data_IF_730788604091
#
_entry.id   IF_730788604091
#
_cell.length_a   1.000
_cell.length_b   1.000
_cell.length_c   1.000
_cell.angle_alpha   90.00
_cell.angle_beta   90.00
_cell.angle_gamma   90.00
#
_symmetry.space_group_name_H-M   'P 1'
#
loop_
_entity.id
_entity.type
_entity.pdbx_description
1 polymer ?
#
# COMPACT_ATOMS: atom_id res chain seq x y z
N UNK A 1 -44.54 37.13 16.19
CA UNK A 1 -44.56 35.67 16.23
C UNK A 1 -43.08 35.52 15.81
N UNK A 2 -42.08 34.82 17.16
CA UNK A 2 -40.90 34.64 16.95
C UNK A 2 -40.52 33.25 16.44
N UNK A 3 -39.56 33.50 15.12
CA UNK A 3 -38.84 32.18 15.01
C UNK A 3 -37.51 32.03 15.44
N UNK A 4 -37.28 30.81 16.30
CA UNK A 4 -36.41 30.09 17.05
C UNK A 4 -35.05 29.88 16.28
N UNK A 5 -34.52 30.43 16.31
CA UNK A 5 -32.82 30.19 15.49
C UNK A 5 -32.26 28.99 16.17
N UNK A 6 -32.01 27.73 15.50
CA UNK A 6 -31.45 26.89 16.32
C UNK A 6 -30.12 26.46 15.21
N UNK A 7 -28.63 27.19 15.88
CA UNK A 7 -27.49 26.58 15.20
C UNK A 7 -27.12 24.77 15.36
N UNK A 8 -26.03 24.87 14.71
CA UNK A 8 -25.28 23.61 14.39
C UNK A 8 -24.77 22.75 15.52
N UNK A 9 -25.39 23.35 16.59
CA UNK A 9 -24.77 22.85 18.43
C UNK A 9 -26.08 22.92 19.16
N UNK A 10 -27.35 23.60 18.61
CA UNK A 10 -28.35 23.37 19.46
C UNK A 10 -28.69 22.10 19.47
N UNK A 11 -28.53 21.40 21.11
CA UNK A 11 -29.32 20.43 21.73
C UNK A 11 -30.88 19.36 21.06
N UNK A 12 -31.03 20.07 20.74
CA UNK A 12 -32.39 20.19 20.43
C UNK A 12 -32.86 20.25 18.84
N UNK A 13 -32.31 19.79 17.72
CA UNK A 13 -32.29 19.92 16.29
C UNK A 13 -31.41 18.82 15.38
N UNK A 14 -31.53 17.82 15.89
CA UNK A 14 -30.50 16.83 14.69
C UNK A 14 -31.83 16.18 14.00
N UNK A 15 -32.16 16.22 12.96
CA UNK A 15 -33.15 15.72 12.13
C UNK A 15 -32.39 13.66 11.99
N UNK A 16 -33.41 13.12 12.74
CA UNK A 16 -32.80 12.21 13.11
C UNK A 16 -33.19 11.53 11.62
N UNK A 17 -31.56 10.46 11.61
CA UNK A 17 -31.42 10.16 10.04
C UNK A 17 -30.21 10.37 9.04
N UNK A 18 -29.61 11.67 9.68
CA UNK A 18 -28.45 11.84 8.86
C UNK A 18 -27.33 10.97 9.95
N UNK A 19 -26.73 10.26 8.72
CA UNK A 19 -25.33 9.89 9.73
C UNK A 19 -24.39 10.30 9.40
N UNK A 20 -23.35 10.23 10.38
CA UNK A 20 -22.56 11.22 11.24
C UNK A 20 -21.23 11.56 10.35
N UNK A 21 -20.77 12.61 9.97
CA UNK A 21 -20.24 12.77 8.94
C UNK A 21 -18.48 12.04 9.08
N UNK A 22 -18.78 10.95 7.68
CA UNK A 22 -17.56 10.30 8.01
C UNK A 22 -16.26 11.07 7.75
N UNK A 23 -15.21 10.42 9.03
CA UNK A 23 -13.87 11.37 9.59
C UNK A 23 -13.23 11.29 8.25
N UNK A 24 -12.55 12.39 7.34
CA UNK A 24 -11.61 12.28 6.25
C UNK A 24 -10.67 11.16 6.51
N UNK A 25 -10.24 10.52 7.40
CA UNK A 25 -9.73 9.28 7.68
C UNK A 25 -9.76 8.31 8.07
N UNK A 26 -11.85 7.77 7.94
CA UNK A 26 -12.29 6.80 8.14
C UNK A 26 -11.84 5.55 7.30
N UNK A 27 -11.18 4.80 7.48
CA UNK A 27 -10.53 3.49 6.64
C UNK A 27 -9.25 3.73 6.02
N UNK A 28 -8.89 4.87 6.50
CA UNK A 28 -7.33 5.24 6.34
C UNK A 28 -6.42 4.36 7.29
N UNK A 29 -6.02 2.84 7.82
CA UNK A 29 -4.58 2.87 8.06
C UNK A 29 -3.55 3.67 7.59
N UNK A 30 -2.77 4.10 9.11
CA UNK A 30 -1.32 4.67 8.77
C UNK A 30 -0.41 3.39 8.03
N UNK A 31 -0.05 4.34 7.52
CA UNK A 31 1.12 3.85 6.45
C UNK A 31 2.02 3.12 6.96
N UNK A 32 2.89 1.84 7.42
CA UNK A 32 3.63 1.19 7.61
C UNK A 32 5.12 1.46 7.79
N UNK A 33 4.99 2.38 6.89
CA UNK A 33 6.28 3.06 6.39
C UNK A 33 6.80 3.97 7.24
N UNK A 34 7.33 3.99 8.67
CA UNK A 34 7.65 3.91 9.24
C UNK A 34 8.78 4.94 9.54
N UNK A 35 9.81 5.99 10.02
CA UNK A 35 10.76 6.65 10.67
C UNK A 35 12.32 5.38 10.19
N UNK A 36 12.35 3.82 10.97
CA UNK A 36 12.63 2.63 10.69
C UNK A 36 13.43 2.46 9.17
N UNK A 37 12.38 2.29 8.50
CA UNK A 37 12.61 2.06 6.60
C UNK A 37 13.64 3.11 6.63
N UNK A 38 13.12 5.00 6.61
CA UNK A 38 13.71 5.84 6.10
C UNK A 38 15.23 6.20 6.83
N UNK A 39 15.03 5.64 7.58
CA UNK A 39 16.64 5.63 8.30
C UNK A 39 17.33 4.59 7.63
N UNK A 40 16.98 3.59 7.12
CA UNK A 40 18.15 3.02 6.62
C UNK A 40 18.73 3.87 5.23
N UNK A 41 17.87 4.39 4.72
CA UNK A 41 18.67 5.35 3.29
C UNK A 41 19.95 6.58 4.02
N UNK A 42 19.57 6.55 5.01
CA UNK A 42 20.68 7.61 6.05
C UNK A 42 21.99 6.31 6.17
N UNK A 43 21.87 5.25 6.31
CA UNK A 43 23.09 4.54 7.29
C UNK A 43 24.29 4.24 6.30
N UNK A 44 24.04 4.12 4.73
CA UNK A 44 25.03 4.63 3.94
C UNK A 44 26.00 5.92 3.58
N UNK A 45 25.51 7.21 4.13
CA UNK A 45 25.37 7.98 3.95
C UNK A 45 27.40 8.33 4.60
N UNK A 46 27.36 7.99 5.71
CA UNK A 46 28.97 8.14 6.02
C UNK A 46 29.97 7.55 5.46
N UNK A 47 29.53 6.03 5.13
CA UNK A 47 30.16 5.32 4.24
C UNK A 47 30.51 5.84 3.10
N UNK A 48 29.39 6.26 2.41
CA UNK A 48 30.16 6.86 1.23
C UNK A 48 30.67 8.64 0.56
N UNK A 49 30.77 9.38 2.31
CA UNK A 49 31.27 10.68 2.50
C UNK A 49 32.80 10.66 2.86
N UNK A 50 32.91 9.59 3.57
CA UNK A 50 34.14 8.84 3.92
C UNK A 50 34.89 8.05 2.58
N UNK A 51 34.64 7.58 1.73
CA UNK A 51 35.13 6.67 0.65
C UNK A 51 36.08 7.28 0.03
N UNK A 52 35.62 8.75 -0.35
CA UNK A 52 36.22 9.43 -1.07
C UNK A 52 37.78 9.95 -0.33
N UNK A 53 38.12 9.37 0.99
CA UNK A 53 39.15 9.69 1.53
C UNK A 53 39.97 8.64 1.30
N UNK A 54 39.46 7.46 0.71
CA UNK A 54 40.31 6.04 0.83
C UNK A 54 41.22 5.75 -0.49
N UNK A 55 41.86 4.92 -0.76
CA UNK A 55 42.67 4.26 -1.95
C UNK A 55 41.63 3.73 -3.09
N UNK A 56 42.10 3.77 -4.17
CA UNK A 56 41.29 3.52 -5.30
C UNK A 56 40.09 2.24 -4.88
N UNK A 57 40.45 1.17 -4.34
CA UNK A 57 40.36 -0.53 -3.92
C UNK A 57 39.15 -0.09 -2.91
N UNK A 58 39.56 0.47 -1.34
CA UNK A 58 38.69 1.54 -0.77
C UNK A 58 37.82 1.86 -1.21
N UNK A 59 38.11 2.77 -1.92
CA UNK A 59 36.85 3.81 -2.48
C UNK A 59 35.20 2.54 -3.45
N UNK A 60 35.96 2.12 -3.72
CA UNK A 60 35.67 0.96 -5.12
C UNK A 60 34.59 -0.07 -4.11
N UNK A 61 35.14 -0.42 -3.10
CA UNK A 61 34.43 -1.29 -2.10
C UNK A 61 33.16 -0.52 -1.44
N UNK A 62 33.38 0.21 -0.78
CA UNK A 62 32.91 1.26 -0.13
C UNK A 62 31.73 1.55 -0.68
N UNK A 63 32.24 1.76 -2.11
CA UNK A 63 30.93 2.19 -2.95
C UNK A 63 30.04 1.60 -3.45
N UNK A 64 30.09 0.26 -3.10
CA UNK A 64 29.90 -1.15 -3.57
C UNK A 64 29.07 -1.73 -2.90
N UNK A 65 30.02 -1.61 -1.28
CA UNK A 65 28.77 -1.61 -0.23
C UNK A 65 27.54 -0.53 -0.09
N UNK A 66 28.09 0.52 -0.30
CA UNK A 66 26.97 1.97 -0.25
C UNK A 66 25.62 1.12 -1.15
N UNK A 67 25.91 1.22 -2.35
CA UNK A 67 25.02 0.81 -3.47
C UNK A 67 24.43 -0.23 -2.61
N UNK A 68 24.76 -1.51 -2.32
CA UNK A 68 24.10 -2.63 -1.90
C UNK A 68 23.60 -2.24 -0.78
N UNK A 69 23.72 -1.55 0.74
CA UNK A 69 22.88 -1.09 1.58
C UNK A 69 21.72 -0.47 0.83
N UNK A 70 21.86 0.77 -0.10
CA UNK A 70 20.88 1.24 -0.35
C UNK A 70 19.64 0.44 -1.23
N UNK A 71 20.09 -0.73 -2.25
CA UNK A 71 19.68 -1.88 -2.44
C UNK A 71 18.81 -2.61 -1.73
N UNK A 72 19.17 -2.58 0.04
CA UNK A 72 18.63 -3.83 0.39
C UNK A 72 17.82 -2.75 1.21
N UNK A 73 17.41 -1.21 1.64
CA UNK A 73 16.50 -0.58 2.39
C UNK A 73 15.92 -0.07 1.00
N UNK A 74 15.81 -0.51 0.02
CA UNK A 74 14.82 -0.14 -1.42
C UNK A 74 14.04 -1.31 -0.94
N UNK A 75 14.87 -2.54 -1.27
CA UNK A 75 14.24 -3.81 -0.89
C UNK A 75 13.07 -4.15 0.80
N UNK A 76 13.66 -3.69 1.21
CA UNK A 76 13.09 -3.36 2.82
C UNK A 76 11.59 -2.88 2.62
N UNK A 77 11.79 -1.38 2.16
CA UNK A 77 10.63 -0.80 1.68
C UNK A 77 9.32 -1.65 1.35
N UNK A 78 9.98 -1.75 -0.11
CA UNK A 78 8.79 -2.71 -0.89
C UNK A 78 8.00 -3.47 -0.58
N UNK A 79 9.14 -4.70 0.73
CA UNK A 79 8.77 -5.98 1.37
C UNK A 79 7.97 -5.32 2.51
N UNK A 80 8.01 -4.03 3.29
CA UNK A 80 7.09 -3.52 4.14
C UNK A 80 5.77 -3.40 3.35
N UNK A 81 5.90 -2.76 2.57
CA UNK A 81 4.88 -2.25 1.58
C UNK A 81 3.98 -3.46 1.42
N UNK A 82 4.50 -4.57 0.59
CA UNK A 82 4.12 -5.66 0.43
C UNK A 82 3.29 -6.51 1.42
N UNK A 83 3.83 -6.46 2.65
CA UNK A 83 3.53 -7.50 4.23
C UNK A 83 1.99 -6.42 4.40
N UNK A 84 2.11 -4.71 4.22
CA UNK A 84 0.92 -4.02 4.69
C UNK A 84 -0.63 -4.63 4.03
N UNK A 85 0.13 -4.66 2.17
CA UNK A 85 -0.85 -5.14 1.48
C UNK A 85 -1.61 -6.57 2.21
N UNK A 86 -0.88 -6.99 2.24
CA UNK A 86 -1.08 -8.91 2.56
C UNK A 86 -1.68 -8.60 3.86
N UNK A 87 -1.37 -7.80 4.95
CA UNK A 87 -1.98 -8.07 6.76
C UNK A 87 -3.75 -7.16 6.39
N UNK A 88 -3.58 -6.19 5.32
CA UNK A 88 -4.82 -5.77 5.22
C UNK A 88 -6.14 -6.38 5.27
N UNK A 89 -5.42 -7.47 4.59
CA UNK A 89 -6.99 -8.50 3.49
C UNK A 89 -7.19 -9.66 3.98
N UNK A 90 -8.26 -9.85 4.55
CA UNK A 90 -8.45 -11.47 4.90
C UNK A 90 -8.09 -12.53 4.21
N UNK A 91 -8.44 -12.48 2.45
CA UNK A 91 -8.41 -13.18 1.71
C UNK A 91 -6.72 -12.62 0.95
N UNK A 92 -5.76 -13.27 1.28
CA UNK A 92 -4.21 -12.73 -0.15
C UNK A 92 -3.33 -13.90 -0.18
N UNK A 93 -2.97 -13.87 -1.13
CA UNK A 93 -1.40 -14.77 -1.71
C UNK A 93 -0.47 -14.09 -1.14
N UNK A 94 0.70 -15.58 -0.79
CA UNK A 94 1.92 -14.72 -0.09
C UNK A 94 2.69 -13.83 -1.46
N UNK A 95 3.75 -12.75 -1.20
CA UNK A 95 4.55 -12.35 -1.90
C UNK A 95 5.19 -13.20 -2.75
N UNK A 96 5.27 -13.12 -3.76
CA UNK A 96 5.92 -13.71 -4.94
C UNK A 96 7.73 -13.80 -4.47
N UNK A 97 8.12 -12.70 -4.11
CA UNK A 97 9.55 -12.86 -3.90
C UNK A 97 9.71 -11.88 -2.06
N UNK A 98 10.54 -12.66 -1.35
CA UNK A 98 10.56 -12.55 0.18
C UNK A 98 12.05 -11.00 0.06
N UNK A 99 10.88 -9.98 -0.19
CA UNK A 99 11.95 -8.78 -0.71
C UNK A 99 12.51 -8.39 0.97
N UNK A 100 11.83 -8.69 2.05
CA UNK A 100 12.73 -8.43 3.82
C UNK A 100 14.15 -9.20 3.81
N UNK A 101 13.65 -10.58 3.39
CA UNK A 101 15.25 -11.48 3.59
C UNK A 101 16.15 -11.12 2.46
N UNK A 102 15.76 -11.03 0.74
CA UNK A 102 16.62 -10.21 0.03
C UNK A 102 17.65 -8.98 0.96
N UNK A 103 16.31 -8.19 0.97
CA UNK A 103 17.04 -7.04 1.76
C UNK A 103 17.94 -7.63 2.83
N UNK A 104 17.78 -7.87 3.60
CA UNK A 104 18.74 -8.44 4.77
C UNK A 104 19.60 -9.22 4.64
N UNK A 105 19.77 -9.61 3.41
CA UNK A 105 20.87 -10.43 2.75
C UNK A 105 22.11 -9.24 1.94
N UNK A 106 21.28 -8.13 1.14
CA UNK A 106 22.00 -7.20 0.59
C UNK A 106 22.66 -5.87 1.86
N UNK A 107 21.89 -5.90 2.99
CA UNK A 107 22.29 -5.06 3.78
C UNK A 107 23.74 -5.68 4.71
N UNK A 108 23.71 -7.27 4.28
CA UNK A 108 25.06 -7.69 4.98
C UNK A 108 25.58 -7.76 4.30
N UNK A 109 25.75 -8.48 2.76
CA UNK A 109 26.31 -8.00 2.17
C UNK A 109 26.86 -6.37 1.61
N UNK A 110 26.16 -5.36 2.07
CA UNK A 110 26.51 -4.33 1.83
C UNK A 110 27.70 -3.90 3.03
N UNK A 111 27.47 -4.04 4.49
CA UNK A 111 27.77 -3.86 5.28
C UNK A 111 29.19 -4.75 5.18
N UNK A 112 29.79 -6.08 4.88
CA UNK A 112 30.76 -6.96 5.04
C UNK A 112 31.25 -6.19 3.74
N UNK A 113 31.29 -6.01 2.58
CA UNK A 113 32.10 -4.77 1.80
C UNK A 113 32.67 -4.01 2.32
N UNK A 114 32.30 -3.09 3.18
CA UNK A 114 32.32 -2.33 3.69
C UNK A 114 33.79 -1.98 4.86
N UNK A 115 33.33 -3.41 5.57
CA UNK A 115 34.16 -3.48 6.43
C UNK A 115 35.38 -4.62 5.60
N UNK A 116 35.59 -4.88 5.03
CA UNK A 116 36.63 -5.90 4.16
C UNK A 116 37.78 -5.27 3.93
N UNK A 117 37.39 -3.42 3.71
CA UNK A 117 38.59 -2.61 3.27
C UNK A 117 39.41 -2.35 4.34
N UNK A 118 39.53 -2.30 5.59
CA UNK A 118 40.13 -2.57 7.03
C UNK A 118 40.25 -3.50 7.61
N UNK A 119 39.28 -4.70 7.69
CA UNK A 119 38.49 -5.45 8.63
C UNK A 119 39.37 -7.09 8.40
N UNK A 120 39.51 -7.16 6.80
CA UNK A 120 40.08 -8.55 6.34
C UNK A 120 38.61 -9.49 6.42
N UNK A 121 38.82 -10.29 5.26
CA UNK A 121 37.52 -11.23 5.08
C UNK A 121 37.33 -12.02 6.15
N UNK A 122 37.84 -12.06 7.23
CA UNK A 122 37.43 -12.41 8.60
C UNK A 122 36.14 -12.22 9.15
N UNK A 123 36.45 -10.39 9.70
CA UNK A 123 35.55 -9.37 10.05
C UNK A 123 34.72 -9.02 9.03
N UNK A 124 35.18 -8.97 7.60
CA UNK A 124 33.68 -8.73 6.89
C UNK A 124 32.65 -10.31 6.69
N UNK A 125 33.44 -11.65 7.13
CA UNK A 125 31.96 -11.99 7.00
C UNK A 125 31.49 -12.45 8.34
N UNK A 126 32.07 -11.83 9.50
CA UNK A 126 31.03 -11.61 10.52
C UNK A 126 30.34 -10.18 10.95
N UNK A 127 30.60 -9.58 9.95
CA UNK A 127 29.84 -8.04 10.41
C UNK A 127 29.04 -8.41 9.15
N UNK A 128 28.59 -9.05 8.36
CA UNK A 128 27.91 -9.45 7.24
C UNK A 128 27.05 -10.65 7.92
N UNK A 129 26.92 -11.37 8.24
CA UNK A 129 25.97 -12.13 9.10
C UNK A 129 25.58 -11.45 10.55
N UNK A 130 26.10 -10.86 11.04
CA UNK A 130 25.59 -9.53 12.22
C UNK A 130 25.00 -8.37 11.23
N UNK A 131 25.03 -7.91 10.79
CA UNK A 131 23.96 -7.06 9.60
C UNK A 131 22.84 -7.52 9.06
N UNK A 132 23.07 -8.91 8.68
CA UNK A 132 21.64 -9.41 7.84
C UNK A 132 20.73 -9.88 9.34
N UNK A 133 21.46 -10.67 10.41
CA UNK A 133 20.65 -10.95 11.34
C UNK A 133 20.08 -9.63 12.33
N UNK A 134 20.34 -8.64 12.10
CA UNK A 134 19.95 -6.91 13.14
C UNK A 134 19.09 -6.62 12.28
N UNK A 135 19.09 -6.93 10.59
CA UNK A 135 18.16 -6.52 9.67
C UNK A 135 16.71 -7.06 9.72
N UNK A 136 17.11 -8.82 10.07
CA UNK A 136 15.97 -9.69 10.10
C UNK A 136 15.04 -9.56 11.39
N UNK A 137 15.77 -9.49 12.49
CA UNK A 137 15.44 -9.23 13.77
C UNK A 137 14.90 -7.96 13.93
N UNK A 138 14.86 -6.59 13.41
CA UNK A 138 14.19 -5.39 13.18
C UNK A 138 13.00 -5.16 12.38
N UNK A 139 13.10 -6.16 11.11
CA UNK A 139 11.81 -6.12 10.20
C UNK A 139 11.46 -7.46 10.08
N UNK A 140 11.52 -8.52 10.52
CA UNK A 140 11.02 -9.67 10.44
C UNK A 140 11.17 -10.26 8.79
N UNK A 141 10.88 -11.43 8.75
CA UNK A 141 10.28 -12.07 7.73
C UNK A 141 9.35 -11.68 6.69
N UNK A 142 9.21 -11.85 5.26
CA UNK A 142 8.32 -11.63 4.35
C UNK A 142 6.70 -13.06 5.16
N UNK A 143 5.52 -12.78 4.81
CA UNK A 143 4.61 -13.77 5.03
C UNK A 143 5.15 -15.09 3.44
N UNK A 144 5.34 -16.12 4.34
CA UNK A 144 5.40 -17.47 3.54
C UNK A 144 4.38 -18.02 3.09
N UNK A 145 3.05 -17.71 3.89
CA UNK A 145 1.71 -18.60 3.66
C UNK A 145 0.58 -17.97 2.84
N UNK A 146 -0.25 -18.75 2.40
CA UNK A 146 -1.08 -18.10 2.17
C UNK A 146 -2.28 -18.10 2.87
N UNK A 147 -3.45 -16.44 3.31
CA UNK A 147 -3.90 -16.31 3.92
C UNK A 147 -5.23 -16.32 3.69
N UNK A 148 -6.51 -17.22 4.64
CA UNK A 148 -7.94 -17.83 4.21
C UNK A 148 -8.10 -18.43 2.85
N UNK A 149 -7.29 -19.00 2.93
CA UNK A 149 -7.52 -19.77 1.21
C UNK A 149 -7.74 -21.41 1.23
N UNK A 150 -8.18 -21.61 2.67
CA UNK A 150 -8.27 -22.97 3.25
C UNK A 150 -10.07 -23.01 2.71
N UNK A 151 -10.32 -24.27 1.89
CA UNK A 151 -11.75 -24.20 1.74
C UNK A 151 -11.99 -23.13 0.22
N UNK A 152 -11.87 -22.65 -0.30
CA UNK A 152 -12.12 -21.80 -1.33
C UNK A 152 -11.75 -22.19 -2.44
N UNK A 153 -12.27 -22.17 -3.41
CA UNK A 153 -12.23 -22.68 -4.71
C UNK A 153 -11.43 -22.02 -5.33
N UNK A 154 -10.49 -21.99 -6.24
CA UNK A 154 -9.21 -21.04 -6.89
C UNK A 154 -10.09 -20.19 -7.63
N UNK A 155 -10.64 -20.92 -8.68
CA UNK A 155 -11.71 -20.16 -9.24
C UNK A 155 -12.66 -18.72 -9.02
N UNK A 156 -13.14 -19.11 -8.26
CA UNK A 156 -13.81 -18.10 -7.17
C UNK A 156 -13.36 -16.77 -6.88
N UNK A 157 -12.45 -16.88 -6.41
CA UNK A 157 -11.41 -15.95 -6.07
C UNK A 157 -10.80 -15.42 -7.37
N UNK A 158 -10.60 -15.62 -8.35
CA UNK A 158 -10.18 -15.34 -9.74
C UNK A 158 -11.31 -14.51 -10.49
N UNK A 159 -12.44 -15.06 -9.96
CA UNK A 159 -13.64 -14.43 -10.71
C UNK A 159 -14.04 -13.29 -9.78
N UNK A 160 -13.63 -13.15 -8.64
CA UNK A 160 -13.83 -12.02 -8.02
C UNK A 160 -13.14 -10.96 -8.18
N UNK A 161 -11.73 -11.06 -8.45
CA UNK A 161 -10.83 -10.89 -8.27
C UNK A 161 -10.49 -9.47 -9.73
N UNK A 162 -11.40 -10.65 -10.89
CA UNK A 162 -11.49 -9.74 -12.27
C UNK A 162 -12.89 -8.70 -12.67
N UNK A 163 -13.90 -9.46 -11.40
CA UNK A 163 -14.89 -8.53 -11.47
C UNK A 163 -14.57 -7.37 -10.88
N UNK A 164 -13.99 -7.58 -9.64
CA UNK A 164 -13.62 -5.83 -9.00
C UNK A 164 -12.79 -5.22 -10.04
N UNK A 165 -11.61 -5.60 -10.31
CA UNK A 165 -10.92 -4.86 -11.49
C UNK A 165 -11.67 -4.38 -12.81
N UNK A 166 -12.76 -4.93 -13.63
CA UNK A 166 -13.62 -4.42 -14.29
C UNK A 166 -14.38 -2.95 -13.65
N UNK A 167 -15.06 -3.53 -12.98
CA UNK A 167 -15.67 -2.10 -11.88
C UNK A 167 -15.21 -1.50 -11.37
N UNK A 168 -13.81 -1.59 -10.86
CA UNK A 168 -12.91 -0.19 -10.92
C UNK A 168 -12.06 0.96 -12.24
N UNK A 169 -12.25 -0.39 -12.87
CA UNK A 169 -12.03 0.45 -14.19
C UNK A 169 -12.80 1.49 -14.59
N UNK A 170 -14.12 0.97 -14.54
CA UNK A 170 -15.65 1.80 -14.52
C UNK A 170 -16.13 2.61 -13.72
N UNK A 171 -15.58 2.59 -12.61
CA UNK A 171 -15.54 4.07 -11.59
C UNK A 171 -14.58 5.20 -11.79
N UNK A 172 -13.58 4.79 -12.29
CA UNK A 172 -11.90 5.46 -12.91
C UNK A 172 -13.09 6.10 -13.96
N UNK A 173 -13.57 5.29 -14.94
CA UNK A 173 -13.91 6.36 -16.58
C UNK A 173 -15.07 7.52 -15.76
N UNK A 174 -15.87 6.59 -15.15
CA UNK A 174 -16.79 8.12 -14.73
C UNK A 174 -16.60 9.41 -13.50
N UNK A 175 -15.26 8.93 -12.73
CA UNK A 175 -13.94 10.40 -12.84
C UNK A 175 -14.01 11.13 -13.70
N UNK A 176 -13.11 10.50 -14.71
CA UNK A 176 -12.79 11.22 -15.63
C UNK A 176 -13.88 11.58 -16.88
N UNK A 177 -15.27 11.03 -16.58
CA UNK A 177 -16.38 12.09 -17.35
C UNK A 177 -16.84 13.07 -16.36
N UNK A 178 -16.90 12.74 -15.47
CA UNK A 178 -17.58 14.25 -14.66
C UNK A 178 -16.30 15.29 -14.16
N UNK A 179 -15.36 14.61 -14.37
CA UNK A 179 -13.82 16.01 -14.47
C UNK A 179 -14.49 17.09 -15.79
N UNK A 180 -14.88 16.42 -16.60
CA UNK A 180 -14.87 17.36 -17.74
C UNK A 180 -16.20 18.36 -17.97
N UNK A 181 -17.22 17.51 -17.16
CA UNK A 181 -18.33 18.65 -16.91
C UNK A 181 -18.21 20.14 -16.22
N UNK A 182 -16.48 20.15 -14.72
CA UNK A 182 -16.13 21.24 -14.63
C UNK A 182 -17.69 21.61 -13.52
N UNK A 183 -18.17 20.96 -13.39
CA UNK A 183 -19.02 21.44 -11.71
C UNK A 183 -18.63 20.39 -10.69
N UNK A 184 -18.11 20.99 -9.91
CA UNK A 184 -17.42 20.79 -8.05
C UNK A 184 -18.32 20.09 -7.67
N UNK A 185 -20.01 20.61 -7.03
CA UNK A 185 -20.88 19.64 -6.75
C UNK A 185 -21.20 18.45 -6.60
N UNK A 186 -21.30 18.33 -8.18
CA UNK A 186 -21.53 16.92 -9.13
C UNK A 186 -20.08 15.85 -8.67
N UNK A 187 -18.95 16.61 -9.04
CA UNK A 187 -17.68 15.80 -8.94
C UNK A 187 -17.82 15.06 -7.01
N UNK A 188 -18.10 15.92 -6.25
CA UNK A 188 -18.21 15.55 -4.69
C UNK A 188 -18.96 14.76 -5.05
N UNK A 189 -20.46 14.31 -5.70
CA UNK A 189 -21.34 13.14 -5.35
C UNK A 189 -20.28 11.77 -5.64
N UNK A 190 -19.71 12.02 -7.41
CA UNK A 190 -19.31 10.82 -7.63
C UNK A 190 -18.17 10.26 -6.55
N UNK A 191 -17.38 11.60 -6.12
CA UNK A 191 -15.96 10.89 -5.25
C UNK A 191 -16.88 10.20 -4.18
N UNK A 192 -18.36 10.38 -3.30
CA UNK A 192 -19.23 10.12 -2.49
C UNK A 192 -19.72 8.77 -3.08
N UNK A 193 -20.12 8.34 -4.13
CA UNK A 193 -20.42 7.39 -4.80
C UNK A 193 -19.68 5.98 -4.62
N UNK A 194 -18.37 6.79 -5.10
CA UNK A 194 -16.81 5.82 -4.84
C UNK A 194 -16.81 5.19 -4.07
N UNK A 195 -16.14 6.08 -3.02
CA UNK A 195 -16.14 5.62 -1.60
C UNK A 195 -17.38 4.56 -1.18
N UNK A 196 -18.58 4.33 -1.69
CA UNK A 196 -19.38 3.72 -1.00
C UNK A 196 -19.41 2.25 -1.99
N UNK A 197 -18.97 2.53 -3.43
CA UNK A 197 -19.34 0.76 -4.73
C UNK A 197 -17.39 0.77 -3.83
N UNK A 198 -16.54 1.21 -3.27
CA UNK A 198 -15.11 0.88 -3.08
C UNK A 198 -15.16 0.04 -1.49
N UNK A 199 -16.43 0.46 -0.49
CA UNK A 199 -16.61 -0.28 0.63
C UNK A 199 -17.13 -1.38 -0.19
N UNK A 200 -18.29 -1.39 -0.93
CA UNK A 200 -19.04 -2.80 -1.21
C UNK A 200 -17.89 -3.94 -1.93
N UNK A 201 -16.73 -3.20 -2.70
CA UNK A 201 -15.76 -3.75 -3.30
C UNK A 201 -14.86 -4.35 -2.46
N UNK A 202 -14.39 -4.11 -1.15
CA UNK A 202 -13.91 -4.58 -0.49
C UNK A 202 -14.61 -6.36 0.49
N UNK A 203 -15.86 -6.03 0.50
CA UNK A 203 -16.65 -6.46 0.94
C UNK A 203 -16.82 -8.07 0.52
N UNK A 204 -17.15 -7.74 -0.97
CA UNK A 204 -17.06 -8.90 -1.91
C UNK A 204 -15.54 -9.48 -2.10
N UNK A 205 -14.50 -8.77 -2.10
CA UNK A 205 -13.35 -9.29 -1.83
C UNK A 205 -12.87 -10.11 -0.09
N UNK A 206 -14.04 -9.96 0.70
CA UNK A 206 -13.28 -10.58 1.93
C UNK A 206 -14.31 -12.03 1.79
N UNK A 207 -15.28 -11.89 1.25
CA UNK A 207 -16.36 -12.93 1.11
C UNK A 207 -16.82 -12.75 -0.01
N UNK A 208 -16.10 -14.05 -1.16
CA UNK A 208 -16.42 -14.61 -2.65
C UNK A 208 -17.39 -14.72 -2.78
N UNK A 209 -18.88 -15.45 -1.60
CA UNK A 209 -19.93 -15.91 -1.74
C UNK A 209 -20.89 -14.57 -2.10
N UNK A 210 -20.41 -13.37 -2.05
CA UNK A 210 -21.69 -11.95 -1.96
C UNK A 210 -21.24 -11.70 -3.52
N UNK A 211 -20.18 -12.17 -4.16
CA UNK A 211 -20.06 -11.47 -5.32
C UNK A 211 -21.44 -12.35 -6.40
N UNK A 212 -22.20 -13.27 -5.82
CA UNK A 212 -23.75 -13.61 -6.60
C UNK A 212 -24.28 -12.76 -6.29
N UNK A 213 -24.62 -12.20 -4.97
CA UNK A 213 -25.78 -11.23 -5.10
C UNK A 213 -25.06 -10.05 -5.49
N UNK A 214 -24.22 -9.22 -5.48
CA UNK A 214 -23.40 -8.13 -6.07
C UNK A 214 -23.26 -8.00 -7.76
N UNK A 215 -23.12 -8.92 -8.29
CA UNK A 215 -23.12 -8.81 -9.30
C UNK A 215 -23.71 -8.32 -10.36
N UNK A 216 -24.80 -7.68 -10.48
CA UNK A 216 -26.03 -6.68 -10.71
C UNK A 216 -25.27 -5.78 -10.80
N UNK A 217 -25.12 -5.07 -8.98
CA UNK A 217 -24.47 -3.70 -9.07
C UNK A 217 -22.89 -3.71 -9.65
N UNK A 218 -21.97 -4.58 -9.81
CA UNK A 218 -21.46 -4.52 -10.87
C UNK A 218 -20.88 -4.73 -12.06
N UNK A 219 -21.68 -5.32 -12.46
CA UNK A 219 -22.28 -5.66 -14.07
C UNK A 219 -22.82 -4.21 -14.49
N UNK A 220 -24.51 -4.48 -14.48
CA UNK A 220 -25.32 -3.63 -14.91
C UNK A 220 -25.51 -2.26 -14.61
N UNK A 221 -25.25 -1.92 -13.17
CA UNK A 221 -26.05 -0.97 -13.04
C UNK A 221 -24.67 0.04 -13.01
N UNK A 222 -23.55 -0.55 -12.46
CA UNK A 222 -22.48 0.85 -12.44
C UNK A 222 -21.92 0.94 -13.73
N UNK A 223 -22.13 0.29 -14.61
CA UNK A 223 -21.86 0.28 -16.25
C UNK A 223 -22.88 1.23 -16.64
N UNK A 224 -24.33 1.49 -16.51
CA UNK A 224 -25.23 1.91 -16.67
C UNK A 224 -25.42 3.30 -15.70
N UNK A 225 -24.47 3.44 -15.16
CA UNK A 225 -24.04 5.19 -14.23
C UNK A 225 -23.01 5.43 -14.55
N UNK A 226 -22.24 4.81 -15.03
CA UNK A 226 -20.81 5.28 -15.94
C UNK A 226 -21.30 5.87 -17.50
N UNK A 227 -21.84 5.36 -17.83
CA UNK A 227 -22.91 5.84 -19.25
C UNK A 227 -23.56 6.78 -19.34
N UNK A 228 -24.21 7.03 -18.47
CA UNK A 228 -25.30 8.08 -17.83
C UNK A 228 -24.23 9.16 -17.03
N UNK A 229 -23.27 9.03 -16.38
CA UNK A 229 -22.35 10.33 -16.05
C UNK A 229 -21.79 10.74 -17.33
N UNK A 230 -21.42 9.66 -18.21
CA UNK A 230 -20.48 10.30 -19.70
C UNK A 230 -21.70 10.90 -20.33
N UNK A 231 -22.56 10.49 -20.61
CA UNK A 231 -23.67 11.43 -21.45
C UNK A 231 -23.73 12.76 -20.88
N UNK A 232 -24.07 12.94 -19.71
CA UNK A 232 -24.58 13.99 -18.93
C UNK A 232 -23.54 15.51 -19.18
N UNK A 233 -21.94 14.64 -18.92
CA UNK A 233 -20.90 15.22 -19.37
C UNK A 233 -20.32 15.88 -20.45
N UNK A 234 -21.41 15.82 -21.76
CA UNK A 234 -21.65 15.84 -22.60
C UNK A 234 -22.30 17.00 -23.50
N UNK A 235 -23.27 17.37 -22.24
CA UNK A 235 -24.48 18.44 -22.20
C UNK A 235 -23.90 19.98 -21.86
#
# INVERSE_FOLDING_TARGET
MARRFGGEFSPAGQPQGTPPPRSPFDGKTPTPMGARVNALFLAPLPLVLLAFFREPTGLALSLTGAASMLAAAWMTREGVRAQAAYAARKIARRPSLPRKALGAVLMGLGIGLASAVDGGMITAALLAAIGTLLHLAAFGLDPMADKGMEGIDHFQTDRVARAVSEAESQLAAMKDAILRARDRHLEARVDAFQATARDMFRTIEDDPRDLTAARKYLGVYLRGATEATARFADL
#
